data_IF_630901220092
#
_entry.id   IF_630901220092
#
_cell.length_a   1.000
_cell.length_b   1.000
_cell.length_c   1.000
_cell.angle_alpha   90.00
_cell.angle_beta   90.00
_cell.angle_gamma   90.00
#
_symmetry.space_group_name_H-M   'P 1'
#
loop_
_entity.id
_entity.type
_entity.pdbx_description
1 polymer ?
#
# COMPACT_ATOMS: atom_id res chain seq x y z
N UNK A 1 19.05 -25.93 8.07
CA UNK A 1 17.56 -26.55 8.10
C UNK A 1 17.43 -26.89 6.35
N UNK A 2 16.33 -27.75 5.95
CA UNK A 2 15.81 -27.70 4.80
C UNK A 2 14.71 -26.31 4.43
N UNK A 3 14.94 -25.63 3.69
CA UNK A 3 14.09 -24.72 3.16
C UNK A 3 12.96 -25.24 2.57
N UNK A 4 11.91 -24.51 3.24
CA UNK A 4 10.14 -25.04 2.95
C UNK A 4 10.15 -24.48 2.06
N UNK A 5 9.85 -24.95 0.65
CA UNK A 5 9.22 -23.83 -0.37
C UNK A 5 7.35 -23.97 -0.12
N UNK A 6 6.79 -22.76 -0.05
CA UNK A 6 5.26 -22.41 -0.56
C UNK A 6 4.80 -21.25 -1.17
N UNK A 7 3.84 -21.57 -1.76
CA UNK A 7 2.93 -20.30 -2.63
C UNK A 7 1.82 -19.84 -1.74
N UNK A 8 2.07 -18.39 -1.81
CA UNK A 8 1.40 -17.97 -1.38
C UNK A 8 0.90 -16.95 -2.45
N UNK A 9 -0.90 -16.33 -2.75
CA UNK A 9 -1.37 -15.71 -3.47
C UNK A 9 -0.08 -16.20 -5.17
N UNK A 10 0.38 -17.26 -5.51
CA UNK A 10 1.08 -17.54 -6.74
C UNK A 10 2.17 -17.20 -6.79
N UNK A 11 2.56 -16.31 -5.66
CA UNK A 11 4.48 -16.63 -5.43
C UNK A 11 4.57 -17.35 -4.52
N UNK A 12 6.15 -17.87 -5.27
CA UNK A 12 6.78 -19.08 -4.71
C UNK A 12 7.48 -18.80 -3.97
N UNK A 13 7.82 -18.90 -2.66
CA UNK A 13 8.76 -18.79 -1.74
C UNK A 13 9.73 -19.47 -1.04
N UNK A 14 11.21 -19.50 -0.56
CA UNK A 14 11.24 -19.96 0.25
C UNK A 14 11.45 -19.47 1.69
N UNK A 15 10.76 -20.32 2.75
CA UNK A 15 10.95 -19.63 4.24
C UNK A 15 12.28 -20.64 4.57
N UNK A 16 13.17 -19.89 4.77
CA UNK A 16 14.58 -20.28 6.04
C UNK A 16 14.90 -19.73 7.09
N UNK A 17 15.71 -20.39 8.02
CA UNK A 17 16.18 -19.66 9.22
C UNK A 17 17.83 -18.68 8.47
N UNK A 18 18.07 -17.81 9.69
CA UNK A 18 19.27 -17.20 9.06
C UNK A 18 20.11 -17.57 8.69
N UNK A 19 20.77 -18.96 9.35
CA UNK A 19 22.24 -19.11 8.82
C UNK A 19 22.11 -20.13 7.57
N UNK A 20 20.57 -20.67 7.13
CA UNK A 20 20.44 -21.16 5.81
C UNK A 20 21.04 -19.99 4.51
N UNK A 21 20.02 -18.85 5.09
CA UNK A 21 19.61 -17.41 4.09
C UNK A 21 21.48 -17.16 4.21
N UNK A 22 21.81 -16.95 5.20
CA UNK A 22 23.64 -16.62 4.63
C UNK A 22 24.91 -17.52 4.19
N UNK A 23 23.99 -18.76 4.36
CA UNK A 23 25.27 -19.69 3.92
C UNK A 23 24.64 -20.52 2.79
N UNK A 24 23.66 -19.87 2.03
CA UNK A 24 23.04 -20.60 0.82
C UNK A 24 23.56 -19.57 -0.86
N UNK A 25 24.19 -20.30 -1.38
CA UNK A 25 24.07 -19.64 -3.17
C UNK A 25 22.71 -19.37 -3.94
N UNK A 26 21.76 -18.53 -4.10
CA UNK A 26 20.95 -18.68 -4.18
C UNK A 26 21.03 -18.42 -5.77
N UNK A 27 22.12 -18.32 -6.59
CA UNK A 27 22.15 -18.04 -7.57
C UNK A 27 21.74 -19.24 -8.59
N UNK A 28 21.29 -20.69 -7.93
CA UNK A 28 20.81 -21.96 -8.03
C UNK A 28 19.22 -21.90 -8.20
N UNK A 29 18.86 -20.89 -7.19
CA UNK A 29 17.35 -21.22 -7.53
C UNK A 29 16.60 -20.15 -8.28
N UNK A 30 17.41 -19.36 -8.84
CA UNK A 30 16.76 -18.41 -10.10
C UNK A 30 16.08 -18.82 -11.03
N UNK A 31 14.63 -18.13 -11.57
CA UNK A 31 13.76 -19.15 -12.45
C UNK A 31 13.08 -20.43 -12.03
N UNK A 32 13.33 -20.77 -10.34
CA UNK A 32 12.54 -21.97 -9.92
C UNK A 32 11.48 -20.86 -8.77
N UNK A 33 12.13 -19.98 -8.11
CA UNK A 33 11.44 -19.56 -6.69
C UNK A 33 11.84 -17.69 -7.40
N UNK A 34 10.58 -16.85 -6.74
CA UNK A 34 10.23 -15.93 -7.04
C UNK A 34 11.72 -15.10 -5.73
N UNK A 35 11.08 -15.50 -4.61
CA UNK A 35 11.54 -15.20 -3.18
C UNK A 35 12.09 -16.03 -2.34
N UNK A 36 13.17 -15.55 -1.55
CA UNK A 36 13.92 -16.37 -0.17
C UNK A 36 13.14 -15.35 0.53
N UNK A 37 12.40 -15.64 1.96
CA UNK A 37 12.42 -15.05 3.46
C UNK A 37 12.99 -15.49 4.51
N UNK A 38 13.28 -14.66 5.19
CA UNK A 38 13.57 -15.23 6.54
C UNK A 38 12.07 -14.60 7.62
N UNK A 39 11.50 -14.60 8.11
CA UNK A 39 10.52 -14.26 9.00
C UNK A 39 11.29 -13.90 10.30
N UNK A 40 10.58 -12.44 10.82
CA UNK A 40 10.88 -12.40 12.08
C UNK A 40 12.59 -12.33 12.61
N UNK A 41 13.43 -12.19 11.76
CA UNK A 41 14.97 -12.17 12.04
C UNK A 41 15.50 -11.02 13.28
N UNK A 42 16.18 -11.71 13.99
CA UNK A 42 16.63 -10.83 15.24
C UNK A 42 17.40 -9.67 14.46
N UNK A 43 17.32 -8.90 15.47
CA UNK A 43 18.43 -7.35 14.55
C UNK A 43 19.78 -7.52 14.58
N UNK A 44 20.08 -8.08 15.21
CA UNK A 44 21.87 -8.49 15.11
C UNK A 44 21.92 -9.76 14.07
N UNK A 45 21.29 -10.22 13.24
CA UNK A 45 21.17 -10.63 12.08
C UNK A 45 21.23 -10.32 10.68
N UNK A 46 20.18 -8.71 11.01
CA UNK A 46 20.25 -8.07 9.59
C UNK A 46 21.44 -7.55 8.97
N UNK A 47 22.45 -6.89 9.83
CA UNK A 47 23.55 -7.00 8.82
C UNK A 47 24.48 -7.57 8.28
N UNK A 48 24.28 -9.08 8.72
CA UNK A 48 24.82 -10.15 7.79
C UNK A 48 24.04 -10.71 6.64
N UNK A 49 22.05 -10.57 7.29
CA UNK A 49 21.56 -10.95 6.10
C UNK A 49 21.80 -9.76 4.97
N UNK A 50 21.75 -9.17 5.05
CA UNK A 50 22.62 -7.98 4.09
C UNK A 50 23.55 -7.92 3.56
N UNK A 51 24.48 -8.52 4.40
CA UNK A 51 25.94 -8.87 3.20
C UNK A 51 25.36 -9.94 2.51
N UNK A 52 24.41 -10.73 2.86
CA UNK A 52 24.00 -11.96 1.88
C UNK A 52 22.98 -11.74 1.12
N UNK A 53 22.60 -10.50 0.50
CA UNK A 53 21.57 -9.70 -0.47
C UNK A 53 20.48 -9.80 0.03
N UNK A 54 19.88 -9.89 1.24
CA UNK A 54 18.37 -10.40 1.75
C UNK A 54 18.57 -8.87 2.59
N UNK A 55 17.14 -8.21 2.44
CA UNK A 55 16.83 -6.90 2.58
C UNK A 55 16.03 -7.13 3.69
N UNK A 56 16.48 -6.60 5.45
CA UNK A 56 16.05 -6.46 6.15
C UNK A 56 14.56 -5.33 6.40
N UNK A 57 13.38 -5.68 6.56
CA UNK A 57 12.04 -4.15 6.09
C UNK A 57 11.06 -4.71 7.27
N UNK A 58 10.05 -4.18 7.38
CA UNK A 58 9.11 -4.08 7.80
C UNK A 58 7.98 -5.53 6.91
N UNK A 59 7.24 -6.01 7.72
CA UNK A 59 6.37 -7.04 7.15
C UNK A 59 5.49 -6.07 6.22
N UNK A 60 4.75 -4.86 7.31
CA UNK A 60 3.50 -4.48 7.15
C UNK A 60 3.78 -2.81 6.88
N UNK A 61 3.49 -1.81 5.62
CA UNK A 61 3.60 -0.80 5.98
C UNK A 61 2.11 0.17 6.26
N UNK A 62 2.21 1.11 6.98
CA UNK A 62 1.18 1.87 7.48
C UNK A 62 1.39 3.42 6.83
N UNK A 63 0.43 3.92 5.91
CA UNK A 63 0.49 5.12 4.80
C UNK A 63 -0.13 5.91 5.96
N UNK A 64 1.11 6.95 6.63
CA UNK A 64 0.65 8.37 7.05
C UNK A 64 0.75 9.29 6.73
N UNK A 65 -0.19 10.69 7.39
CA UNK A 65 0.37 12.27 7.41
C UNK A 65 0.00 12.90 8.35
N UNK A 66 0.72 14.05 8.13
CA UNK A 66 0.18 15.00 9.51
C UNK A 66 -1.00 15.80 8.52
N UNK A 67 -2.11 15.91 9.63
CA UNK A 67 -3.25 16.89 9.10
C UNK A 67 -2.75 18.18 9.08
N UNK A 68 -1.47 18.88 9.46
CA UNK A 68 -1.37 20.09 9.11
C UNK A 68 -1.85 21.22 9.99
N UNK A 69 -2.33 22.31 9.84
CA UNK A 69 -2.81 23.75 10.82
C UNK A 69 -4.40 23.90 9.63
N UNK A 70 -3.51 23.59 8.01
CA UNK A 70 -4.48 23.97 7.31
C UNK A 70 -4.51 23.25 5.97
N UNK A 71 -5.34 23.55 5.14
CA UNK A 71 -5.64 22.80 3.67
C UNK A 71 -4.15 23.26 3.46
N UNK A 72 -3.85 24.38 2.96
CA UNK A 72 -2.60 25.08 2.29
C UNK A 72 -1.25 24.69 2.67
N UNK A 73 -1.72 24.16 3.50
CA UNK A 73 -0.11 23.84 4.62
C UNK A 73 -0.02 22.11 4.18
N UNK A 74 -1.24 21.58 4.66
CA UNK A 74 -1.61 19.93 3.55
C UNK A 74 -0.79 20.07 1.97
N UNK A 75 -1.71 20.83 1.55
CA UNK A 75 -1.56 21.06 -0.36
C UNK A 75 0.02 21.38 -0.18
N UNK A 76 0.57 22.05 0.35
CA UNK A 76 2.05 22.73 0.23
C UNK A 76 3.13 21.75 0.43
N UNK A 77 2.74 20.67 1.09
CA UNK A 77 3.94 19.59 0.61
C UNK A 77 3.49 18.48 -0.25
N UNK A 78 2.30 18.61 -0.88
CA UNK A 78 2.64 17.97 -2.20
C UNK A 78 3.42 18.10 -3.59
N UNK A 79 3.59 17.62 -4.40
CA UNK A 79 4.28 18.24 -5.88
C UNK A 79 2.81 19.20 -6.54
N UNK A 80 3.68 20.39 -6.79
CA UNK A 80 2.82 21.33 -7.58
C UNK A 80 1.65 20.65 -8.46
N UNK A 81 1.90 19.63 -9.63
CA UNK A 81 1.26 18.85 -10.32
C UNK A 81 0.34 18.06 -9.70
N UNK A 82 0.18 17.85 -8.64
CA UNK A 82 -0.63 16.76 -7.51
C UNK A 82 -1.32 18.36 -6.89
N UNK A 83 -1.27 19.22 -7.06
CA UNK A 83 -2.16 20.38 -6.15
C UNK A 83 -2.98 20.79 -7.37
N UNK A 84 -2.20 20.74 -8.20
CA UNK A 84 -2.98 20.94 -9.58
C UNK A 84 -3.94 20.18 -10.35
N UNK A 85 -3.80 18.90 -10.40
CA UNK A 85 -5.13 17.76 -10.34
C UNK A 85 -5.94 17.90 -9.19
N UNK A 86 -5.38 17.94 -8.41
CA UNK A 86 -6.59 17.95 -7.35
C UNK A 86 -7.79 19.72 -7.18
N UNK A 87 -7.08 20.50 -7.68
CA UNK A 87 -7.93 21.72 -7.73
C UNK A 87 -8.56 21.56 -8.98
N UNK A 88 -8.29 20.73 -9.89
CA UNK A 88 -9.02 20.46 -11.05
C UNK A 88 -10.05 19.28 -10.94
N UNK A 89 -9.82 18.42 -10.42
CA UNK A 89 -10.90 17.48 -9.42
C UNK A 89 -11.75 17.94 -9.65
N UNK A 90 -11.74 19.12 -8.29
CA UNK A 90 -13.14 19.82 -7.42
C UNK A 90 -13.19 20.60 -8.29
N UNK A 91 -12.94 21.71 -9.24
CA UNK A 91 -13.53 22.73 -10.13
C UNK A 91 -14.33 21.54 -11.26
N UNK A 92 -14.11 20.27 -11.56
CA UNK A 92 -15.01 19.03 -12.58
C UNK A 92 -15.93 18.77 -11.68
N UNK A 93 -15.48 17.85 -10.16
CA UNK A 93 -16.87 17.76 -9.45
C UNK A 93 -17.81 19.12 -9.46
N UNK A 94 -17.46 20.20 -9.18
CA UNK A 94 -18.24 21.40 -8.70
C UNK A 94 -19.43 21.71 -10.14
N UNK A 95 -19.07 21.50 -11.26
CA UNK A 95 -19.34 22.05 -12.60
C UNK A 95 -19.97 20.88 -13.12
N UNK A 96 -19.98 19.74 -12.63
CA UNK A 96 -20.83 18.04 -12.40
C UNK A 96 -22.24 18.15 -11.72
N UNK A 97 -22.37 19.28 -10.70
CA UNK A 97 -23.25 19.20 -10.22
C UNK A 97 -22.99 18.34 -8.61
N UNK A 98 -21.62 17.99 -8.43
CA UNK A 98 -21.37 17.02 -7.39
C UNK A 98 -20.72 17.56 -5.85
N UNK A 99 -21.79 17.09 -4.86
CA UNK A 99 -21.60 18.27 -3.64
C UNK A 99 -20.87 16.94 -2.85
N UNK A 100 -19.78 17.88 -2.26
CA UNK A 100 -19.40 16.79 -0.96
C UNK A 100 -20.33 16.62 0.28
N UNK A 101 -20.19 15.83 1.26
CA UNK A 101 -21.41 16.01 2.38
C UNK A 101 -20.61 15.21 3.51
N UNK A 102 -20.63 15.54 4.41
CA UNK A 102 -19.71 15.08 5.61
C UNK A 102 -21.02 14.48 6.63
N UNK A 103 -21.11 13.29 6.74
CA UNK A 103 -22.44 12.54 8.17
C UNK A 103 -21.57 11.21 8.66
N UNK A 104 -22.50 11.13 9.91
CA UNK A 104 -21.91 9.98 10.45
C UNK A 104 -22.67 8.54 9.71
N UNK A 105 -22.04 7.59 10.29
CA UNK A 105 -21.77 6.29 9.47
C UNK A 105 -23.28 5.87 9.55
N UNK A 106 -23.92 5.56 8.92
CA UNK A 106 -25.42 4.79 9.35
C UNK A 106 -26.20 4.18 8.20
N UNK A 107 -26.87 3.12 8.06
CA UNK A 107 -27.52 1.92 7.31
C UNK A 107 -28.06 2.75 5.98
N UNK A 108 -28.15 4.24 5.78
CA UNK A 108 -28.70 4.74 4.84
C UNK A 108 -27.20 4.50 3.65
N UNK A 109 -26.51 5.62 4.33
CA UNK A 109 -24.95 5.53 3.60
C UNK A 109 -24.79 3.90 3.24
N UNK A 110 -24.59 3.30 4.22
CA UNK A 110 -23.77 2.30 3.75
C UNK A 110 -24.55 1.30 2.28
N UNK A 111 -25.65 1.41 2.56
CA UNK A 111 -26.91 1.08 1.62
C UNK A 111 -26.85 2.00 0.37
N UNK A 112 -26.52 3.04 0.26
CA UNK A 112 -25.64 3.41 -1.17
C UNK A 112 -24.21 3.52 -1.57
N UNK A 113 -23.42 3.56 -0.27
CA UNK A 113 -21.87 2.61 -0.57
C UNK A 113 -21.68 1.38 -0.76
N UNK A 114 -22.56 0.19 -0.40
CA UNK A 114 -21.92 -0.92 -0.57
C UNK A 114 -22.01 -1.29 -1.61
N UNK A 115 -23.03 -1.43 -3.03
CA UNK A 115 -22.99 -1.53 -3.68
C UNK A 115 -21.68 -1.16 -5.14
N UNK A 116 -21.86 0.61 -5.04
CA UNK A 116 -20.82 0.86 -5.51
C UNK A 116 -19.22 0.30 -5.53
N UNK A 117 -19.11 0.22 -4.07
CA UNK A 117 -18.08 -0.77 -3.30
C UNK A 117 -17.90 -1.78 -4.05
N UNK A 118 -18.77 -2.69 -4.12
CA UNK A 118 -18.37 -4.13 -4.63
C UNK A 118 -18.03 -4.35 -5.94
N UNK A 119 -19.12 -3.42 -6.41
CA UNK A 119 -18.51 -3.29 -8.02
C UNK A 119 -17.31 -2.66 -8.19
N UNK A 120 -16.48 -1.74 -7.52
CA UNK A 120 -14.99 -1.02 -7.91
C UNK A 120 -14.19 -2.72 -7.36
N UNK A 121 -14.62 -3.23 -6.70
CA UNK A 121 -14.02 -4.62 -5.66
C UNK A 121 -13.63 -5.85 -6.79
N UNK A 122 -14.94 -5.97 -7.72
CA UNK A 122 -15.00 -6.87 -8.25
C UNK A 122 -14.13 -7.11 -9.56
N UNK A 123 -13.40 -5.32 -9.77
CA UNK A 123 -12.96 -5.51 -11.27
C UNK A 123 -11.11 -5.57 -10.59
N UNK A 124 -11.14 -5.53 -9.31
CA UNK A 124 -9.42 -6.31 -9.22
C UNK A 124 -9.69 -7.85 -9.01
N UNK A 125 -8.38 -8.08 -9.85
CA UNK A 125 -7.93 -9.59 -9.63
C UNK A 125 -8.01 -10.55 -8.26
N UNK A 126 -7.71 -9.88 -7.28
CA UNK A 126 -7.72 -9.87 -6.04
C UNK A 126 -8.83 -9.22 -5.01
N UNK A 127 -9.49 -8.80 -5.42
CA UNK A 127 -10.86 -7.76 -5.14
C UNK A 127 -11.61 -8.82 -3.91
N UNK A 128 -11.38 -8.16 -2.89
CA UNK A 128 -12.62 -8.85 -1.82
C UNK A 128 -13.05 -7.70 -0.54
N UNK A 129 -14.97 -7.77 -0.67
CA UNK A 129 -15.65 -7.07 -0.40
C UNK A 129 -15.54 -7.46 1.20
N UNK A 130 -14.63 -6.90 1.57
CA UNK A 130 -14.53 -7.01 3.12
C UNK A 130 -15.93 -6.01 3.94
N UNK A 131 -15.75 -5.24 3.12
CA UNK A 131 -16.95 -4.15 3.88
C UNK A 131 -18.55 -5.26 3.96
N UNK A 132 -18.91 -5.78 2.89
CA UNK A 132 -20.21 -6.78 3.05
C UNK A 132 -20.11 -7.36 4.26
N UNK A 133 -19.35 -8.02 4.44
CA UNK A 133 -19.04 -9.35 5.21
C UNK A 133 -19.13 -8.09 6.68
N UNK A 134 -18.25 -7.08 7.14
CA UNK A 134 -18.30 -6.03 8.66
C UNK A 134 -19.48 -5.29 8.83
N UNK A 135 -20.37 -5.79 7.60
CA UNK A 135 -21.80 -4.30 7.63
C UNK A 135 -22.05 -4.26 9.22
N UNK A 136 -22.69 -5.22 9.60
CA UNK A 136 -22.80 -5.58 11.49
C UNK A 136 -22.03 -4.69 12.41
N UNK A 137 -20.60 -5.35 11.80
CA UNK A 137 -19.73 -4.47 13.14
C UNK A 137 -19.86 -2.88 12.97
N UNK A 138 -19.61 -2.67 11.23
CA UNK A 138 -19.75 -0.84 11.18
C UNK A 138 -20.61 -0.26 11.52
N UNK A 139 -21.79 -0.87 11.79
CA UNK A 139 -23.01 -0.12 12.57
C UNK A 139 -22.89 -0.45 13.74
N UNK A 140 -22.58 -1.71 14.16
CA UNK A 140 -22.64 -1.72 15.98
C UNK A 140 -21.71 -0.80 16.70
N UNK A 141 -20.29 -0.46 15.46
CA UNK A 141 -19.32 0.71 16.23
C UNK A 141 -19.44 2.01 15.28
N UNK A 142 -20.64 2.27 14.52
CA UNK A 142 -21.07 3.76 14.26
C UNK A 142 -20.75 4.65 14.64
N UNK A 143 -20.56 4.94 16.11
CA UNK A 143 -20.14 6.09 16.59
C UNK A 143 -18.11 6.23 16.70
N UNK A 144 -17.68 5.48 16.08
CA UNK A 144 -16.58 5.38 16.05
C UNK A 144 -15.98 5.86 14.48
N UNK A 145 -17.00 5.99 13.55
CA UNK A 145 -16.93 6.57 12.15
C UNK A 145 -17.49 7.59 12.03
N UNK A 146 -16.94 8.05 10.96
CA UNK A 146 -17.65 9.32 10.20
C UNK A 146 -17.78 9.05 8.78
N UNK A 147 -18.16 9.32 7.69
CA UNK A 147 -18.60 9.32 6.28
C UNK A 147 -18.83 10.65 5.47
N UNK A 148 -17.32 10.61 4.42
CA UNK A 148 -17.49 11.54 3.16
C UNK A 148 -18.08 11.38 2.42
N UNK A 149 -19.47 11.15 1.69
CA UNK A 149 -19.93 11.13 0.62
C UNK A 149 -19.83 12.65 -0.49
N UNK A 150 -20.15 12.00 -1.74
CA UNK A 150 -20.20 12.46 -2.98
C UNK A 150 -21.48 12.20 -3.61
N UNK A 151 -22.26 13.39 -3.79
CA UNK A 151 -23.67 13.44 -4.68
C UNK A 151 -23.97 14.32 -5.55
N UNK A 152 -24.15 13.64 -6.75
CA UNK A 152 -24.95 14.46 -8.00
C UNK A 152 -26.21 14.41 -7.85
N UNK A 153 -26.88 15.46 -7.55
CA UNK A 153 -28.40 15.77 -7.02
C UNK A 153 -28.47 14.51 -6.11
N UNK A 154 -29.28 13.66 -5.98
CA UNK A 154 -29.96 12.54 -5.57
C UNK A 154 -28.92 11.18 -5.54
N UNK A 155 -28.15 10.71 -6.92
CA UNK A 155 -27.03 10.20 -7.02
C UNK A 155 -26.01 10.30 -6.23
N UNK A 156 -26.25 8.81 -5.64
CA UNK A 156 -24.91 8.54 -4.81
C UNK A 156 -23.24 8.28 -5.83
N UNK A 157 -22.46 8.97 -6.03
CA UNK A 157 -21.23 9.10 -6.90
C UNK A 157 -20.02 8.57 -6.06
N UNK A 158 -19.92 8.48 -5.05
CA UNK A 158 -18.68 8.10 -4.18
C UNK A 158 -18.84 8.35 -2.76
N UNK A 159 -17.43 8.05 -1.77
CA UNK A 159 -17.51 7.87 -0.55
C UNK A 159 -16.62 7.50 -0.15
N UNK A 160 -16.09 7.57 1.20
CA UNK A 160 -15.36 7.25 2.17
C UNK A 160 -15.83 7.05 3.42
N UNK A 161 -15.50 5.74 4.35
CA UNK A 161 -15.69 5.29 5.37
C UNK A 161 -14.38 5.67 6.51
N UNK A 162 -14.62 6.30 7.52
CA UNK A 162 -13.47 7.06 7.92
C UNK A 162 -13.77 6.49 9.44
N UNK A 163 -12.42 5.51 10.02
CA UNK A 163 -12.38 5.18 11.64
C UNK A 163 -11.57 6.59 12.19
N UNK A 164 -12.46 7.09 13.33
CA UNK A 164 -11.89 7.77 14.15
C UNK A 164 -11.72 7.78 15.68
N UNK A 165 -10.75 6.80 15.66
CA UNK A 165 -10.31 6.71 17.19
C UNK A 165 -10.70 7.69 18.47
N UNK A 166 -10.60 7.09 19.48
CA UNK A 166 -10.17 8.06 20.82
C UNK A 166 -8.71 8.57 20.57
N UNK A 167 -8.23 7.73 20.06
CA UNK A 167 -6.63 8.09 20.31
C UNK A 167 -5.62 7.55 19.00
N UNK A 168 -4.48 8.25 18.88
CA UNK A 168 -4.05 7.72 17.48
C UNK A 168 -3.96 8.62 16.40
N UNK A 169 -4.14 7.59 15.13
CA UNK A 169 -4.46 8.72 13.82
C UNK A 169 -5.88 8.16 13.43
N UNK A 170 -6.42 8.93 12.48
CA UNK A 170 -7.54 9.17 12.08
C UNK A 170 -7.23 7.71 10.31
N UNK A 171 -8.51 6.83 10.05
CA UNK A 171 -8.08 6.22 8.99
C UNK A 171 -9.29 6.22 8.54
N UNK A 172 -8.91 6.85 7.44
CA UNK A 172 -9.27 6.18 5.81
C UNK A 172 -9.62 4.58 5.52
N UNK A 173 -10.75 4.16 6.26
CA UNK A 173 -10.62 2.54 5.98
C UNK A 173 -11.29 1.83 4.95
N UNK A 174 -12.30 2.60 3.89
CA UNK A 174 -13.02 1.95 2.90
C UNK A 174 -12.82 3.54 1.64
N UNK A 175 -13.26 3.46 0.46
CA UNK A 175 -13.31 4.40 -0.44
C UNK A 175 -13.57 3.83 -1.66
N UNK A 176 -14.43 4.31 -2.06
CA UNK A 176 -15.79 4.10 -3.69
C UNK A 176 -15.83 5.21 -4.17
N UNK A 177 -15.63 5.18 -5.26
CA UNK A 177 -16.40 6.02 -6.85
C UNK A 177 -16.09 5.61 -7.82
N UNK A 178 -17.96 6.22 -8.69
CA UNK A 178 -18.03 5.64 -10.16
C UNK A 178 -16.84 6.08 -11.06
N UNK A 179 -17.48 4.98 -12.31
CA UNK A 179 -16.26 5.15 -13.17
C UNK A 179 -15.98 6.46 -13.84
N UNK A 180 -17.12 7.53 -13.89
CA UNK A 180 -16.85 9.47 -14.36
C UNK A 180 -15.65 9.71 -13.16
N UNK A 181 -16.14 9.67 -11.68
CA UNK A 181 -15.23 9.93 -10.49
C UNK A 181 -14.13 9.66 -10.50
N UNK A 182 -13.36 8.05 -11.06
CA UNK A 182 -12.04 7.72 -11.15
C UNK A 182 -11.67 8.41 -12.31
N UNK A 183 -11.66 8.47 -13.43
CA UNK A 183 -11.38 9.72 -14.14
C UNK A 183 -11.22 11.33 -13.86
N UNK A 184 -12.28 11.81 -12.88
CA UNK A 184 -12.26 12.92 -12.63
C UNK A 184 -11.48 13.41 -11.24
N UNK A 185 -10.14 12.08 -11.04
CA UNK A 185 -10.10 11.87 -9.18
C UNK A 185 -10.57 12.39 -8.43
N UNK A 186 -12.04 11.86 -8.22
CA UNK A 186 -12.76 12.49 -7.06
C UNK A 186 -12.65 11.38 -5.70
N UNK A 187 -11.72 10.83 -5.34
CA UNK A 187 -11.09 10.00 -4.60
C UNK A 187 -10.10 11.34 -3.75
N UNK A 188 -9.75 11.86 -4.67
CA UNK A 188 -8.78 12.69 -3.51
C UNK A 188 -9.48 14.28 -3.42
N UNK A 189 -10.32 14.15 -3.65
CA UNK A 189 -11.77 15.11 -3.06
C UNK A 189 -12.34 15.06 -1.94
N UNK A 190 -12.17 13.62 -2.02
CA UNK A 190 -13.33 12.95 -0.86
C UNK A 190 -12.10 12.69 0.51
N UNK A 191 -10.64 12.38 0.10
CA UNK A 191 -9.94 12.43 0.74
C UNK A 191 -9.34 13.21 1.51
N UNK A 192 -9.30 14.97 0.85
CA UNK A 192 -9.03 16.06 1.40
C UNK A 192 -10.03 16.44 2.62
N UNK A 193 -11.56 16.39 2.01
CA UNK A 193 -12.62 16.17 3.46
C UNK A 193 -12.43 15.40 4.10
N UNK A 194 -12.42 14.56 4.17
CA UNK A 194 -11.79 13.29 5.36
C UNK A 194 -10.71 13.95 6.23
N UNK A 195 -9.81 14.53 5.75
CA UNK A 195 -8.37 15.28 6.41
C UNK A 195 -8.53 16.70 7.29
N UNK A 196 -9.33 17.10 6.20
CA UNK A 196 -9.93 18.71 6.76
C UNK A 196 -10.69 18.01 8.07
N UNK A 197 -12.00 17.43 8.02
CA UNK A 197 -12.74 16.60 9.34
C UNK A 197 -11.87 16.37 10.90
N UNK A 198 -10.76 15.31 9.89
CA UNK A 198 -9.72 14.82 10.79
C UNK A 198 -9.29 15.82 11.88
N UNK A 199 -8.72 16.99 11.15
CA UNK A 199 -8.19 18.22 12.05
C UNK A 199 -9.44 19.05 12.67
N UNK A 200 -10.45 19.21 12.48
CA UNK A 200 -11.41 19.99 13.10
C UNK A 200 -11.77 19.08 14.55
N UNK A 201 -11.21 17.55 14.58
CA UNK A 201 -11.69 16.83 15.56
C UNK A 201 -10.50 16.62 15.91
N UNK A 202 -9.49 17.08 15.79
CA UNK A 202 -8.20 17.26 16.76
C UNK A 202 -6.98 16.15 16.81
N UNK A 203 -7.20 15.17 15.35
CA UNK A 203 -6.26 14.67 14.91
C UNK A 203 -5.29 15.24 14.71
N UNK A 204 -3.96 14.33 15.06
CA UNK A 204 -2.74 15.42 14.92
C UNK A 204 -2.34 14.67 12.78
N UNK A 205 -2.87 13.47 12.94
CA UNK A 205 -2.33 12.60 11.76
C UNK A 205 -3.87 11.50 11.23
N UNK A 206 -3.19 11.31 10.18
CA UNK A 206 -4.39 10.71 9.13
C UNK A 206 -3.65 9.55 8.49
N UNK A 207 -4.10 8.24 8.60
CA UNK A 207 -3.91 7.35 7.50
C UNK A 207 -4.63 6.51 6.52
N UNK A 208 -4.06 6.07 5.43
CA UNK A 208 -4.38 5.18 4.31
C UNK A 208 -4.72 4.17 4.48
N UNK A 209 -4.57 3.21 5.73
CA UNK A 209 -4.23 2.18 6.36
C UNK A 209 -3.11 1.40 5.94
N UNK A 210 -3.03 0.16 6.19
CA UNK A 210 -2.23 -0.59 6.05
C UNK A 210 -1.96 -1.40 4.89
N UNK A 211 -1.12 -1.99 4.01
CA UNK A 211 -0.66 -2.63 3.42
C UNK A 211 0.88 -3.26 3.38
N UNK A 212 0.85 -4.64 2.98
CA UNK A 212 1.85 -5.32 2.52
C UNK A 212 3.05 -4.76 1.77
N UNK A 213 4.50 -5.03 2.76
CA UNK A 213 5.58 -4.64 2.05
C UNK A 213 6.14 -5.31 0.70
N UNK A 214 5.67 -5.38 -0.06
CA UNK A 214 5.78 -6.04 -1.50
C UNK A 214 4.75 -5.41 -2.81
N UNK A 215 5.23 -4.42 -3.54
CA UNK A 215 4.34 -3.59 -4.29
C UNK A 215 4.58 -4.07 -5.48
N UNK A 216 3.97 -4.96 -6.45
CA UNK A 216 4.41 -5.85 -7.52
C UNK A 216 3.43 -7.01 -7.31
N UNK A 217 3.15 -7.56 -6.33
CA UNK A 217 2.49 -8.78 -5.99
C UNK A 217 0.82 -8.29 -5.29
N UNK A 218 0.70 -8.88 -4.36
CA UNK A 218 -0.44 -8.79 -4.02
C UNK A 218 -1.23 -7.09 -4.26
N UNK A 219 -0.44 -6.00 -4.26
CA UNK A 219 -0.63 -5.06 -4.02
C UNK A 219 -0.07 -4.37 -5.44
N UNK A 220 -0.60 -3.46 -6.32
CA UNK A 220 -0.03 -3.33 -7.41
C UNK A 220 0.79 -1.78 -7.15
N UNK A 221 1.68 -1.56 -7.70
CA UNK A 221 2.92 -0.04 -7.85
C UNK A 221 2.04 1.08 -7.81
N UNK A 222 1.27 1.07 -8.94
CA UNK A 222 -0.12 2.23 -8.77
C UNK A 222 -0.41 2.66 -7.24
N UNK A 223 -0.71 2.01 -6.27
CA UNK A 223 -1.47 1.96 -5.40
C UNK A 223 -0.32 3.29 -4.38
N UNK A 224 0.96 2.50 -4.00
CA UNK A 224 2.13 3.09 -3.35
C UNK A 224 2.35 4.73 -3.82
N UNK A 225 2.27 4.74 -5.52
CA UNK A 225 2.25 5.69 -6.11
C UNK A 225 1.69 6.62 -5.48
N UNK A 226 -0.26 6.55 -5.61
CA UNK A 226 -1.45 7.22 -5.34
C UNK A 226 -1.22 7.66 -3.86
N UNK A 227 -1.00 6.82 -2.97
CA UNK A 227 -0.47 7.27 -1.70
C UNK A 227 0.66 8.06 -1.51
N UNK A 228 1.52 8.34 -1.84
CA UNK A 228 2.54 8.88 -1.50
C UNK A 228 2.67 10.36 -2.56
N UNK A 229 1.74 10.52 -3.64
CA UNK A 229 1.43 11.24 -4.19
C UNK A 229 0.70 12.51 -3.35
N UNK A 230 -0.06 11.65 -2.41
CA UNK A 230 -1.13 12.75 -1.70
C UNK A 230 -0.57 12.95 -0.03
N UNK A 231 0.80 12.76 -0.46
CA UNK A 231 1.29 13.45 0.84
C UNK A 231 1.48 12.83 1.91
N UNK A 232 1.35 11.22 1.66
CA UNK A 232 1.64 10.06 2.96
C UNK A 232 2.77 9.63 2.67
N UNK A 233 3.30 9.20 3.66
CA UNK A 233 4.58 8.39 3.69
C UNK A 233 4.16 7.09 4.73
N UNK A 234 4.80 5.76 4.10
CA UNK A 234 4.82 4.89 4.66
C UNK A 234 5.84 4.92 6.17
N UNK A 235 5.26 3.90 6.81
CA UNK A 235 5.73 3.85 8.20
C UNK A 235 5.48 1.98 8.86
N UNK A 236 6.88 2.12 8.90
CA UNK A 236 6.28 0.02 10.28
C UNK A 236 4.71 0.43 10.60
N UNK A 237 4.22 -0.85 10.46
CA UNK A 237 3.08 -0.61 10.98
C UNK A 237 3.15 -0.89 12.42
N UNK A 238 3.73 -1.22 13.02
CA UNK A 238 4.03 -1.70 14.51
C UNK A 238 3.86 -0.45 15.22
N UNK A 239 5.29 0.88 14.67
CA UNK A 239 5.11 2.31 14.84
C UNK A 239 3.78 3.07 15.01
N UNK A 240 2.80 2.82 14.32
CA UNK A 240 1.46 3.35 14.07
C UNK A 240 0.60 2.76 14.60
N UNK A 241 0.49 1.26 15.05
CA UNK A 241 -0.66 0.73 15.55
C UNK A 241 -0.12 0.43 16.74
N UNK A 242 0.80 0.32 17.15
CA UNK A 242 1.39 0.07 18.74
C UNK A 242 1.43 -1.69 19.00
N UNK A 243 1.08 -2.32 17.70
CA UNK A 243 1.11 -4.02 17.82
C UNK A 243 2.48 -4.31 17.60
N UNK A 244 2.91 -5.38 17.74
CA UNK A 244 4.33 -6.20 18.32
C UNK A 244 4.85 -5.87 16.74
N UNK A 245 6.07 -5.72 16.86
CA UNK A 245 6.98 -5.70 14.94
C UNK A 245 6.93 -6.75 14.55
N UNK A 246 6.60 -6.91 13.32
CA UNK A 246 6.96 -8.31 12.39
C UNK A 246 7.65 -7.55 11.37
N UNK A 247 8.77 -7.95 11.23
CA UNK A 247 9.92 -7.75 10.59
C UNK A 247 9.86 -9.26 9.24
N UNK A 248 10.57 -9.15 8.55
CA UNK A 248 11.39 -10.05 7.28
C UNK A 248 12.18 -9.68 6.81
N UNK A 249 13.20 -10.11 6.04
CA UNK A 249 14.41 -10.38 5.21
C UNK A 249 14.38 -11.02 4.33
N UNK A 250 14.05 -10.03 2.91
CA UNK A 250 13.69 -10.73 1.69
C UNK A 250 14.29 -10.63 0.91
N UNK A 251 14.90 -11.75 -0.13
CA UNK A 251 15.37 -11.87 -1.21
C UNK A 251 14.72 -12.51 -2.78
N UNK A 252 15.07 -11.34 -3.57
CA UNK A 252 14.03 -11.50 -4.75
C UNK A 252 14.71 -12.24 -5.80
N UNK A 253 14.79 -13.43 -6.29
CA UNK A 253 14.95 -13.99 -6.76
C UNK A 253 14.97 -14.23 -8.35
N UNK A 254 12.91 -13.68 -8.56
CA UNK A 254 12.96 -13.80 -10.16
C UNK A 254 10.92 -12.86 -9.78
N UNK A 255 10.75 -12.83 -11.04
CA UNK A 255 9.30 -12.21 -11.26
C UNK A 255 8.22 -13.44 -11.90
N UNK A 256 8.63 -14.81 -11.67
CA UNK A 256 7.35 -15.33 -12.55
C UNK A 256 5.93 -14.59 -11.93
N UNK A 257 5.62 -14.40 -10.69
CA UNK A 257 4.35 -13.86 -9.97
C UNK A 257 4.52 -12.22 -9.63
N UNK A 258 5.69 -11.82 -9.57
CA UNK A 258 5.89 -10.44 -9.40
C UNK A 258 5.44 -9.77 -10.77
N UNK A 259 5.53 -8.44 -10.41
CA UNK A 259 5.56 -7.13 -11.86
C UNK A 259 6.41 -6.75 -11.73
N UNK A 260 6.87 -5.95 -13.10
CA UNK A 260 8.34 -5.64 -13.36
C UNK A 260 7.72 -4.04 -13.30
N UNK A 261 7.99 -3.19 -12.53
CA UNK A 261 8.93 -2.91 -12.01
C UNK A 261 8.26 -3.61 -10.67
N UNK A 262 8.90 -4.51 -9.45
CA UNK A 262 8.58 -4.55 -7.97
C UNK A 262 9.21 -3.77 -6.78
N UNK A 263 8.32 -3.00 -5.84
CA UNK A 263 9.03 -1.79 -4.98
C UNK A 263 8.85 -2.39 -3.74
N UNK A 264 9.65 -2.22 -2.51
CA UNK A 264 9.75 -2.52 -1.16
C UNK A 264 10.15 -1.85 -0.25
N UNK A 265 10.35 -1.86 0.72
CA UNK A 265 10.63 -0.70 1.43
C UNK A 265 11.49 -1.84 2.78
N UNK A 266 13.12 -1.28 2.76
CA UNK A 266 13.88 -1.69 3.42
C UNK A 266 14.25 -0.74 4.79
N UNK A 267 14.66 -1.45 5.77
CA UNK A 267 15.86 -0.36 7.18
C UNK A 267 16.77 -0.36 6.43
N UNK A 268 17.15 1.11 6.59
CA UNK A 268 18.45 1.54 6.17
C UNK A 268 19.47 0.74 7.11
N UNK A 269 20.44 -0.25 7.08
CA UNK A 269 21.33 -1.33 7.82
C UNK A 269 23.01 -0.30 8.57
N UNK A 270 22.94 1.14 8.43
CA UNK A 270 23.40 1.80 9.55
C UNK A 270 23.10 2.56 10.81
N UNK A 271 21.82 2.32 10.28
CA UNK A 271 20.74 2.78 12.18
C UNK A 271 20.73 1.89 12.57
N UNK A 272 21.51 1.91 13.57
CA UNK A 272 21.98 1.61 14.85
C UNK A 272 21.05 0.97 15.93
N UNK A 273 19.78 1.65 15.90
CA UNK A 273 18.86 1.93 16.67
C UNK A 273 17.41 1.40 15.98
N UNK A 274 16.60 0.21 16.91
CA UNK A 274 15.71 -0.41 16.48
C UNK A 274 14.57 0.93 16.38
N UNK A 275 14.63 1.84 17.20
CA UNK A 275 13.42 3.01 17.60
C UNK A 275 13.08 4.03 16.48
N UNK A 276 14.08 4.02 15.71
CA UNK A 276 13.87 4.99 14.27
C UNK A 276 14.80 4.55 12.91
N UNK A 277 14.22 3.30 12.55
CA UNK A 277 14.83 2.89 10.92
C UNK A 277 14.45 3.67 10.39
N UNK A 278 15.36 4.67 9.66
CA UNK A 278 14.79 5.30 8.48
C UNK A 278 14.45 3.92 7.12
N UNK A 279 13.28 4.20 6.63
CA UNK A 279 13.52 3.54 5.68
C UNK A 279 14.26 4.12 4.22
N UNK A 280 13.95 2.85 3.34
CA UNK A 280 14.22 2.90 1.95
C UNK A 280 13.93 2.46 0.89
N UNK A 281 13.58 2.70 -0.28
CA UNK A 281 12.66 2.36 -1.02
C UNK A 281 13.45 1.53 -2.12
N UNK A 282 13.48 0.22 -2.40
CA UNK A 282 14.13 -1.08 -3.31
C UNK A 282 13.27 -1.13 -4.24
N UNK A 283 13.96 -0.91 -5.06
CA UNK A 283 13.56 -0.91 -7.06
C UNK A 283 13.64 -2.17 -7.53
N UNK A 284 13.03 -3.45 -7.62
CA UNK A 284 13.78 -4.82 -8.33
C UNK A 284 13.32 -4.33 -9.70
N UNK A 285 13.79 -4.92 -10.89
CA UNK A 285 13.31 -4.47 -12.21
C UNK A 285 14.45 -5.61 -13.22
N UNK A 286 13.53 -6.25 -14.12
CA UNK A 286 14.05 -6.80 -15.23
C UNK A 286 15.11 -5.78 -16.44
N UNK A 287 15.17 -4.52 -15.93
CA UNK A 287 15.21 -2.85 -17.08
C UNK A 287 15.99 -2.44 -15.82
N UNK A 288 17.58 -2.18 -16.97
CA UNK A 288 18.43 -1.33 -15.85
C UNK A 288 17.74 0.41 -15.90
N UNK A 289 17.15 0.65 -16.62
CA UNK A 289 16.38 1.83 -17.60
C UNK A 289 14.98 1.86 -16.95
N UNK A 290 14.72 1.18 -15.83
CA UNK A 290 13.46 1.85 -14.93
C UNK A 290 13.04 2.93 -14.82
N UNK A 291 12.19 3.74 -14.92
CA UNK A 291 11.70 4.83 -14.73
C UNK A 291 11.27 5.26 -13.06
N UNK A 292 12.60 5.19 -12.59
CA UNK A 292 12.12 5.52 -11.05
C UNK A 292 11.30 6.36 -9.97
N UNK A 293 11.81 7.63 -10.88
CA UNK A 293 11.08 8.70 -10.60
C UNK A 293 9.84 8.99 -10.38
N UNK A 294 8.87 7.92 -11.71
CA UNK A 294 7.67 7.71 -12.11
C UNK A 294 6.82 6.89 -10.31
N UNK A 295 7.74 6.18 -9.89
CA UNK A 295 7.59 5.82 -8.84
C UNK A 295 7.74 6.46 -7.53
N UNK A 296 8.67 6.74 -7.13
CA UNK A 296 9.16 8.06 -5.82
C UNK A 296 9.14 8.69 -6.24
N UNK A 297 8.91 9.80 -6.79
CA UNK A 297 8.90 11.31 -6.94
C UNK A 297 8.60 11.89 -5.74
N UNK A 298 7.24 11.66 -5.04
CA UNK A 298 6.78 11.71 -3.62
C UNK A 298 7.31 11.01 -2.34
N UNK A 299 8.29 10.24 -3.04
CA UNK A 299 9.10 9.96 -1.69
C UNK A 299 10.25 10.84 -1.20
N UNK A 300 10.41 10.83 0.37
CA UNK A 300 11.77 11.88 0.38
C UNK A 300 12.78 10.31 1.28
N UNK A 301 12.78 9.08 1.00
CA UNK A 301 13.55 8.34 1.62
C UNK A 301 14.36 8.26 0.05
N UNK A 302 15.83 7.69 0.50
CA UNK A 302 16.66 7.27 -0.42
C UNK A 302 16.10 6.11 -1.13
N UNK A 303 16.28 5.91 -2.83
CA UNK A 303 16.25 4.91 -3.81
C UNK A 303 17.39 3.87 -4.19
N UNK A 304 17.09 3.02 -4.39
CA UNK A 304 18.20 1.73 -4.33
C UNK A 304 17.40 1.10 -5.72
N UNK A 305 18.05 0.82 -6.60
CA UNK A 305 17.79 -0.13 -7.43
C UNK A 305 18.56 -1.25 -7.88
N UNK A 306 17.61 -2.30 -7.99
CA UNK A 306 18.36 -3.74 -8.42
C UNK A 306 17.88 -4.27 -9.59
N UNK A 307 18.89 -4.91 -10.57
CA UNK A 307 18.20 -5.42 -11.54
C UNK A 307 18.71 -6.94 -11.71
N UNK A 308 17.04 -7.47 -12.00
CA UNK A 308 17.43 -9.00 -11.98
C UNK A 308 17.71 -9.76 -13.73
N UNK A 309 18.25 -10.48 -13.22
CA UNK A 309 18.78 -11.28 -14.41
C UNK A 309 17.88 -11.67 -15.19
N UNK A 310 17.13 -11.72 -16.06
CA UNK A 310 16.24 -12.43 -17.06
C UNK A 310 16.69 -13.69 -17.67
N UNK A 311 16.73 -14.60 -16.42
CA UNK A 311 16.89 -15.97 -16.59
C UNK A 311 15.81 -16.46 -17.84
N UNK A 312 15.88 -17.26 -18.88
CA UNK A 312 14.99 -17.47 -19.80
C UNK A 312 14.52 -18.81 -19.10
N UNK A 313 13.01 -18.89 -18.11
CA UNK A 313 12.57 -20.42 -18.20
C UNK A 313 12.71 -20.91 -18.62
N UNK A 314 12.94 -21.93 -18.93
CA UNK A 314 13.31 -23.23 -19.60
C UNK A 314 11.93 -23.46 -20.18
N UNK A 315 11.67 -23.80 -21.47
CA UNK A 315 9.92 -23.57 -21.74
C UNK A 315 9.80 -25.09 -21.14
N UNK A 316 8.99 -25.56 -20.35
CA UNK A 316 8.35 -26.35 -20.61
C UNK A 316 8.19 -27.76 -21.79
N UNK A 317 8.97 -27.53 -22.59
CA UNK A 317 8.92 -28.22 -24.13
C UNK A 317 8.99 -29.81 -23.44
N UNK A 318 7.27 -30.33 -23.30
CA UNK A 318 7.09 -31.78 -22.24
C UNK A 318 5.53 -31.73 -21.94
N UNK A 319 4.54 -31.45 -23.32
CA UNK A 319 3.65 -31.90 -22.93
C UNK A 319 2.78 -32.25 -24.29
N UNK A 320 4.26 -33.19 -25.36
CA UNK A 320 2.62 -34.14 -26.38
C UNK A 320 1.91 -35.66 -25.88
N UNK A 321 0.86 -34.99 -25.40
CA UNK A 321 -0.36 -35.78 -25.78
C UNK A 321 -0.23 -37.26 -26.42
N UNK A 322 -0.17 -38.26 -25.66
CA UNK A 322 -0.32 -39.36 -26.85
C UNK A 322 -1.30 -39.27 -27.54
N UNK A 323 -2.13 -39.88 -28.49
CA UNK A 323 -3.44 -40.14 -28.98
C UNK A 323 -4.10 -41.08 -28.82
#
# INVERSE_FOLDING_TARGET
MRAQSEVRHGLSMLLVDVDTAIETDWHGYEGHEDLVRVEDPPVEAWEALAGAGLLPKPEWLTWVADCQSSEDEFLGRMPRKERQSIAAARRRAAADGVRLRLGDLDSTYLDAFLPLYEARTAEKRHGWSVVSDIRGDLLADAADYFVVSAWRGDEFVGGCINLAPSEGAMRIRFSAVDQSGRYASLARALYLEAIREARVRGYRSVSLGTDPNLYGHVVEPGLLRFKSRLGFEPKPSHQVTGKPASDCADLVLGFAALMDPTIMFSYRTNAVSSTASELQAEIYSYSADVAVDQHTAALSFPVRRHVVDRRPTACATGNTAPR
#
